data_IF_557930762983
#
_entry.id   IF_557930762983
#
_cell.length_a   1.000
_cell.length_b   1.000
_cell.length_c   1.000
_cell.angle_alpha   90.00
_cell.angle_beta   90.00
_cell.angle_gamma   90.00
#
_symmetry.space_group_name_H-M   'P 1'
#
loop_
_entity.id
_entity.type
_entity.pdbx_description
1 polymer ?
#
# COMPACT_ATOMS: atom_id res chain seq x y z
N UNK A 1 -1.70 -1.92 -4.58
CA UNK A 1 -2.07 -1.26 -5.15
C UNK A 1 -2.07 -0.13 -5.25
N UNK A 2 -3.03 1.07 -5.65
CA UNK A 2 -3.07 2.27 -5.73
C UNK A 2 -4.30 2.92 -5.05
N UNK A 3 -5.56 1.88 -5.14
CA UNK A 3 -6.85 2.39 -4.14
C UNK A 3 -6.49 2.01 -2.72
N UNK A 4 -6.94 2.26 -2.13
CA UNK A 4 -7.64 2.40 -1.00
C UNK A 4 -8.46 1.50 -0.51
N UNK A 5 -9.19 1.54 -0.78
CA UNK A 5 -10.37 1.14 -0.70
C UNK A 5 -10.83 -0.44 -1.12
N UNK A 6 -10.43 -0.47 -2.47
CA UNK A 6 -10.39 -1.57 -3.19
C UNK A 6 -9.42 -2.59 -2.80
N UNK A 7 -8.21 -2.19 -3.24
CA UNK A 7 -6.39 -3.00 -3.37
C UNK A 7 -6.62 -3.20 -1.67
N UNK A 8 -6.19 -2.28 -0.89
CA UNK A 8 -5.66 -2.21 0.68
C UNK A 8 -6.70 -3.14 1.15
N UNK A 9 -8.27 -2.18 1.31
CA UNK A 9 -8.84 -2.99 2.31
C UNK A 9 -9.27 -3.84 1.88
N UNK A 10 -9.11 -4.84 0.46
CA UNK A 10 -9.39 -5.93 -0.27
C UNK A 10 -8.23 -6.75 0.67
N UNK A 11 -7.10 -6.92 0.67
CA UNK A 11 -5.69 -7.30 0.91
C UNK A 11 -5.84 -7.01 2.34
N UNK A 12 -6.17 -6.51 3.06
CA UNK A 12 -6.32 -6.75 4.91
C UNK A 12 -7.27 -7.53 4.54
N UNK A 13 -8.64 -7.52 4.25
CA UNK A 13 -9.66 -8.75 4.65
C UNK A 13 -9.67 -9.93 4.60
N UNK A 14 -8.29 -10.18 3.21
CA UNK A 14 -7.78 -11.52 3.10
C UNK A 14 -6.57 -11.79 3.55
N UNK A 15 -6.34 -10.84 4.57
CA UNK A 15 -5.00 -11.70 5.58
C UNK A 15 -3.93 -11.67 4.80
N UNK A 16 -3.67 -10.49 3.62
CA UNK A 16 -2.42 -10.32 2.59
C UNK A 16 -1.34 -9.10 3.33
N UNK A 17 -0.34 -9.00 3.23
CA UNK A 17 0.32 -8.03 3.50
C UNK A 17 0.56 -6.61 2.50
N UNK A 18 -0.36 -5.61 2.55
CA UNK A 18 -0.66 -4.40 1.82
C UNK A 18 0.05 -3.59 1.83
N UNK A 19 0.79 -3.03 -0.07
CA UNK A 19 1.66 -1.97 -0.52
C UNK A 19 0.71 -0.99 -0.68
N UNK A 20 0.44 0.39 -0.56
CA UNK A 20 -0.07 1.24 -0.90
C UNK A 20 0.95 1.90 -2.29
N UNK A 21 0.86 2.26 -3.66
CA UNK A 21 1.32 2.93 -4.65
C UNK A 21 0.53 4.34 -4.23
N UNK A 22 1.81 5.49 -3.97
CA UNK A 22 0.80 6.84 -3.80
C UNK A 22 1.92 7.51 -4.57
N UNK A 23 2.23 7.65 -5.57
CA UNK A 23 3.29 8.35 -6.17
C UNK A 23 2.96 9.96 -6.14
N UNK A 24 1.62 10.50 -5.86
CA UNK A 24 1.57 11.82 -6.38
C UNK A 24 1.42 11.86 -4.04
N UNK A 25 2.29 11.55 -3.86
CA UNK A 25 2.19 11.57 -2.23
C UNK A 25 0.78 12.31 -1.29
N UNK A 26 -0.19 11.75 -1.63
CA UNK A 26 -1.57 12.45 -1.63
C UNK A 26 -1.70 11.78 0.37
N UNK A 27 -2.52 12.98 0.91
CA UNK A 27 -2.69 12.87 2.18
C UNK A 27 -3.89 11.55 2.54
N UNK A 28 -3.43 10.34 3.04
CA UNK A 28 -4.78 9.57 3.47
C UNK A 28 -5.46 9.90 4.66
N UNK A 29 -6.36 10.17 4.10
CA UNK A 29 -8.02 10.65 5.23
C UNK A 29 -8.64 9.76 5.38
N UNK A 30 -8.83 8.26 4.97
CA UNK A 30 -9.40 7.17 5.33
C UNK A 30 -9.10 6.04 6.65
N UNK A 31 -9.85 5.83 6.87
CA UNK A 31 -9.79 4.47 7.58
C UNK A 31 -8.70 3.28 7.64
N UNK A 32 -8.34 3.52 6.56
CA UNK A 32 -7.59 1.98 5.54
C UNK A 32 -6.27 2.30 5.60
N UNK A 33 -5.63 2.08 6.87
CA UNK A 33 -4.49 1.54 6.74
C UNK A 33 -3.29 0.68 6.36
N UNK A 34 -2.98 0.96 4.73
CA UNK A 34 -1.81 0.23 4.19
C UNK A 34 -0.37 -0.55 5.52
N UNK A 35 -0.16 -1.55 5.23
CA UNK A 35 1.19 -1.50 6.20
C UNK A 35 1.73 -1.20 5.50
N UNK A 36 2.42 -0.99 3.97
CA UNK A 36 3.49 -0.18 3.53
C UNK A 36 3.12 0.76 2.78
N UNK A 37 3.79 2.01 2.13
CA UNK A 37 3.90 2.85 1.31
C UNK A 37 5.09 3.19 0.11
N UNK A 38 4.46 3.23 -0.67
CA UNK A 38 5.51 3.37 -1.77
C UNK A 38 5.01 4.36 -2.54
N UNK A 39 6.15 5.82 -3.36
CA UNK A 39 5.69 6.88 -4.68
C UNK A 39 5.95 6.27 -5.86
N UNK A 40 7.51 5.53 -5.60
CA UNK A 40 7.81 5.14 -6.90
C UNK A 40 8.01 3.51 -6.79
N UNK A 41 7.13 3.17 -8.34
CA UNK A 41 7.35 1.91 -7.92
C UNK A 41 8.74 0.18 -8.37
N UNK A 42 9.67 0.66 -8.21
CA UNK A 42 10.56 0.03 -8.00
C UNK A 42 11.04 0.06 -6.74
N UNK A 43 10.52 1.18 -5.78
CA UNK A 43 11.01 0.99 -4.05
C UNK A 43 10.06 -0.38 -3.91
N UNK A 44 9.31 -0.98 -4.26
CA UNK A 44 9.24 -2.02 -4.12
C UNK A 44 9.91 -3.16 -3.81
N UNK A 45 11.41 -3.17 -4.78
CA UNK A 45 12.00 -4.12 -4.75
C UNK A 45 12.63 -4.57 -3.39
N UNK A 46 13.68 -3.33 -3.29
CA UNK A 46 13.84 -3.03 -1.58
C UNK A 46 12.79 -3.96 -0.54
N UNK A 47 11.79 -2.92 -0.09
CA UNK A 47 10.85 -3.15 0.65
C UNK A 47 10.52 -4.89 0.74
N UNK A 48 10.32 -5.60 -0.48
CA UNK A 48 10.10 -7.17 -0.64
C UNK A 48 11.47 -7.97 0.15
N UNK A 49 12.52 -7.04 0.25
CA UNK A 49 13.47 -7.96 0.62
C UNK A 49 13.54 -7.57 2.57
N UNK A 50 13.07 -6.99 3.10
CA UNK A 50 12.50 -6.27 3.92
C UNK A 50 11.35 -7.14 5.08
N UNK A 51 10.57 -7.67 4.43
CA UNK A 51 9.27 -8.07 5.07
C UNK A 51 9.65 -10.04 4.51
#
# INVERSE_FOLDING_TARGET
GDSLTSDIKGGKNAGITTVWFNPEDTENFSDVIPDYEIDRLLDLLPLLETI
#
